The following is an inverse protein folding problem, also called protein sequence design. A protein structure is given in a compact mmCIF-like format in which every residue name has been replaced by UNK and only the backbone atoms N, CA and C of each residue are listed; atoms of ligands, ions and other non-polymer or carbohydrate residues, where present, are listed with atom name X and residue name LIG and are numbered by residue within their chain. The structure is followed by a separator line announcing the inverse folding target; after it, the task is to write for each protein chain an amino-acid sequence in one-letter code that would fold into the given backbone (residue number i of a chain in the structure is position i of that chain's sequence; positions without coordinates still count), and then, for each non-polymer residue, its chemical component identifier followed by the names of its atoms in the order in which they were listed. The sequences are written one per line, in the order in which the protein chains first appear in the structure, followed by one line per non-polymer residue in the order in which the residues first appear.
data_IF_960906309604
#
_entry.id   IF_960906309604
#
_cell.length_a   1.000
_cell.length_b   1.000
_cell.length_c   1.000
_cell.angle_alpha   90.00
_cell.angle_beta   90.00
_cell.angle_gamma   90.00
#
_symmetry.space_group_name_H-M   'P 1'
#
loop_
_entity.id
_entity.type
_entity.pdbx_description
1 polymer ?
#
# COMPACT_ATOMS: atom_id res chain seq x y z
N UNK A 1 -21.73 -6.84 26.50
CA UNK A 1 -21.05 -6.97 25.44
C UNK A 1 -20.43 -5.77 24.97
N UNK A 2 -19.36 -5.56 24.60
CA UNK A 2 -18.88 -4.21 23.77
C UNK A 2 -19.13 -3.69 22.65
N UNK A 3 -19.53 -2.73 22.27
CA UNK A 3 -20.37 -2.40 20.82
C UNK A 3 -19.30 -2.87 19.62
N UNK A 4 -18.25 -3.00 19.91
CA UNK A 4 -17.97 -3.85 18.67
C UNK A 4 -17.89 -5.27 18.67
N UNK A 5 -17.93 -5.72 19.74
CA UNK A 5 -17.92 -7.08 20.09
C UNK A 5 -19.77 -7.32 19.32
N UNK A 6 -20.76 -6.46 19.73
CA UNK A 6 -21.53 -6.72 18.99
C UNK A 6 -21.66 -6.58 17.53
N UNK A 7 -21.49 -5.32 16.99
CA UNK A 7 -21.05 -5.36 15.41
C UNK A 7 -20.00 -6.64 14.71
N UNK A 8 -19.24 -6.91 15.36
CA UNK A 8 -18.48 -8.02 14.62
C UNK A 8 -19.28 -9.31 14.87
N UNK A 9 -20.40 -10.16 15.68
CA UNK A 9 -20.96 -11.08 15.93
C UNK A 9 -22.11 -10.55 14.62
N UNK A 10 -22.76 -9.61 14.73
CA UNK A 10 -23.78 -9.60 13.65
C UNK A 10 -22.92 -9.69 12.27
N UNK A 11 -21.85 -9.24 11.63
CA UNK A 11 -21.36 -9.13 10.71
C UNK A 11 -20.76 -10.93 10.48
N UNK A 12 -20.29 -11.34 10.89
CA UNK A 12 -20.03 -12.81 11.47
C UNK A 12 -21.56 -13.65 10.89
N UNK A 13 -22.81 -13.36 11.60
CA UNK A 13 -23.69 -13.91 10.98
C UNK A 13 -24.11 -13.54 10.02
N UNK A 14 -24.27 -12.22 9.02
CA UNK A 14 -24.55 -11.72 7.94
C UNK A 14 -23.11 -12.18 6.64
N UNK A 15 -22.22 -12.28 7.14
CA UNK A 15 -21.16 -12.86 6.20
C UNK A 15 -20.21 -14.13 6.32
N UNK A 16 -20.98 -15.34 6.58
CA UNK A 16 -20.28 -15.94 7.25
C UNK A 16 -19.34 -16.45 5.54
N UNK A 17 -19.36 -16.73 4.51
CA UNK A 17 -18.65 -16.94 3.07
C UNK A 17 -17.51 -16.03 2.99
N UNK A 18 -17.02 -14.95 3.75
CA UNK A 18 -16.35 -13.71 3.81
C UNK A 18 -15.43 -13.83 4.73
N UNK A 19 -14.67 -15.07 5.01
CA UNK A 19 -13.68 -15.23 6.24
C UNK A 19 -12.77 -13.68 6.24
N UNK A 20 -12.00 -13.69 5.19
CA UNK A 20 -11.02 -12.95 5.07
C UNK A 20 -11.31 -11.19 5.31
N UNK A 21 -13.06 -10.91 5.35
CA UNK A 21 -13.48 -9.81 5.68
C UNK A 21 -13.49 -9.17 6.94
N UNK A 22 -14.27 -10.62 7.70
CA UNK A 22 -14.49 -10.75 8.84
C UNK A 22 -13.08 -10.54 9.94
N UNK A 23 -12.32 -11.36 9.80
CA UNK A 23 -10.72 -11.10 9.69
C UNK A 23 -10.09 -9.75 9.89
N UNK A 24 -10.31 -8.39 8.69
CA UNK A 24 -9.60 -7.45 9.02
C UNK A 24 -10.69 -6.45 9.33
N UNK A 25 -11.91 -6.97 9.49
CA UNK A 25 -13.17 -5.99 10.26
C UNK A 25 -12.46 -6.15 12.03
N UNK A 26 -12.04 -7.72 11.86
CA UNK A 26 -11.88 -7.95 13.52
C UNK A 26 -10.52 -7.19 14.28
N UNK A 27 -9.42 -6.87 13.54
CA UNK A 27 -8.52 -6.60 13.44
C UNK A 27 -8.82 -4.77 13.88
N UNK A 28 -9.28 -4.74 13.07
CA UNK A 28 -9.32 -3.07 12.70
C UNK A 28 -10.20 -2.55 14.44
N UNK A 29 -11.39 -3.10 14.21
CA UNK A 29 -12.41 -2.87 15.16
C UNK A 29 -11.67 -3.37 16.84
N UNK A 30 -11.04 -4.37 16.82
CA UNK A 30 -10.29 -4.30 18.06
C UNK A 30 -8.80 -3.58 18.89
N UNK A 31 -8.78 -2.81 17.86
CA UNK A 31 -7.66 -1.77 17.95
C UNK A 31 -8.08 -0.45 17.96
N UNK A 32 -9.56 0.38 18.15
CA UNK A 32 -10.48 1.35 17.83
C UNK A 32 -11.18 1.43 19.42
N UNK A 33 -11.47 0.11 20.32
CA UNK A 33 -12.09 0.50 21.31
C UNK A 33 -11.51 1.88 22.13
N UNK A 34 -10.72 2.25 22.28
CA UNK A 34 -10.16 3.43 23.11
C UNK A 34 -10.89 4.25 22.63
N UNK A 35 -10.99 4.80 21.27
CA UNK A 35 -11.42 5.66 20.86
C UNK A 35 -12.87 5.43 20.98
N UNK A 36 -13.62 4.66 20.71
CA UNK A 36 -15.05 4.24 20.97
C UNK A 36 -15.63 4.48 22.58
N UNK A 37 -14.22 4.58 23.62
CA UNK A 37 -14.45 4.52 24.99
C UNK A 37 -14.64 6.21 25.16
N UNK A 38 -14.20 6.48 23.90
CA UNK A 38 -13.69 8.26 25.08
C UNK A 38 -15.08 8.77 24.13
N UNK A 39 -15.76 8.15 23.06
CA UNK A 39 -16.79 9.36 21.98
C UNK A 39 -18.32 7.94 21.78
N UNK A 40 -18.79 8.12 22.97
CA UNK A 40 -20.03 7.52 22.87
C UNK A 40 -20.67 7.77 22.07
N UNK A 41 -20.80 9.13 21.51
CA UNK A 41 -21.47 9.09 20.67
C UNK A 41 -21.64 8.45 19.25
N UNK A 42 -20.40 8.01 18.91
CA UNK A 42 -20.41 6.93 17.92
C UNK A 42 -21.12 5.46 17.75
N UNK A 43 -21.34 5.01 19.17
CA UNK A 43 -22.63 3.82 19.32
C UNK A 43 -24.12 4.54 19.44
N UNK A 44 -24.51 5.58 19.30
CA UNK A 44 -25.63 6.77 19.50
C UNK A 44 -25.90 6.56 17.50
N UNK A 45 -25.16 6.59 16.70
CA UNK A 45 -25.01 7.24 15.76
C UNK A 45 -24.89 5.91 15.24
N UNK A 46 -24.88 4.66 15.56
CA UNK A 46 -24.44 3.30 14.76
C UNK A 46 -23.32 2.99 13.45
N UNK A 47 -22.15 4.25 13.88
CA UNK A 47 -21.35 4.40 13.28
C UNK A 47 -20.79 2.84 12.99
N UNK A 48 -20.03 2.19 13.40
CA UNK A 48 -19.64 0.92 13.52
C UNK A 48 -20.42 0.16 12.44
N UNK A 49 -21.61 -0.15 12.23
CA UNK A 49 -22.64 -0.50 11.91
C UNK A 49 -22.51 -0.23 10.62
N UNK A 50 -22.69 1.22 10.18
CA UNK A 50 -22.25 1.90 8.92
C UNK A 50 -20.96 1.84 7.79
N UNK A 51 -19.41 1.63 9.50
CA UNK A 51 -18.24 1.63 8.60
C UNK A 51 -17.74 0.37 8.17
N UNK A 52 -18.49 -0.81 8.78
CA UNK A 52 -18.04 -2.41 8.15
C UNK A 52 -19.28 -2.82 6.98
N UNK A 53 -20.22 -1.63 6.70
CA UNK A 53 -21.08 -2.18 5.62
C UNK A 53 -20.49 -1.25 4.09
N UNK A 54 -19.89 -1.55 2.80
CA UNK A 54 -19.74 -0.79 1.81
C UNK A 54 -21.00 0.02 1.37
N UNK A 55 -20.89 1.35 1.37
CA UNK A 55 -21.98 1.87 0.91
C UNK A 55 -22.47 1.71 -0.22
N UNK A 56 -21.48 1.13 -1.58
CA UNK A 56 -22.18 0.53 -2.61
C UNK A 56 -21.32 -0.74 -3.12
N UNK A 57 -21.74 -2.07 -3.92
CA UNK A 57 -20.98 -2.78 -4.60
C UNK A 57 -21.65 -2.79 -6.18
N UNK A 58 -20.39 -2.70 -7.13
CA UNK A 58 -21.24 -2.92 -8.46
C UNK A 58 -20.49 -4.11 -8.82
N UNK A 59 -20.95 -5.35 -9.20
CA UNK A 59 -20.74 -6.51 -9.82
C UNK A 59 -21.38 -6.42 -11.30
N UNK A 60 -20.35 -6.94 -12.29
CA UNK A 60 -20.93 -6.95 -13.63
C UNK A 60 -19.99 -8.34 -14.54
N UNK A 61 -20.65 -8.69 -15.52
CA UNK A 61 -19.89 -9.63 -16.22
C UNK A 61 -18.74 -9.11 -17.01
N UNK A 62 -17.65 -9.28 -17.66
CA UNK A 62 -16.98 -9.36 -18.62
C UNK A 62 -16.38 -9.85 -19.88
N UNK A 63 -16.98 -9.83 -21.06
CA UNK A 63 -16.88 -10.97 -22.22
C UNK A 63 -16.00 -10.12 -22.86
N UNK A 64 -15.05 -10.85 -23.18
CA UNK A 64 -14.01 -10.49 -24.11
C UNK A 64 -13.31 -11.55 -24.97
N UNK A 65 -12.64 -11.12 -26.58
CA UNK A 65 -12.12 -12.28 -27.23
C UNK A 65 -10.60 -12.43 -27.38
N UNK A 66 -10.32 -13.86 -27.03
CA UNK A 66 -8.76 -14.00 -27.13
C UNK A 66 -8.46 -14.18 -28.34
N UNK A 67 -6.93 -14.09 -28.58
CA UNK A 67 -6.37 -14.10 -29.54
C UNK A 67 -6.24 -15.53 -30.95
N UNK A 68 -7.36 -16.41 -30.49
CA UNK A 68 -7.70 -17.42 -30.98
C UNK A 68 -8.97 -17.05 -31.69
N UNK A 69 -9.81 -16.27 -30.99
CA UNK A 69 -11.33 -15.81 -31.61
C UNK A 69 -12.42 -16.26 -30.70
N UNK A 70 -11.83 -17.02 -29.54
CA UNK A 70 -12.70 -17.55 -28.59
C UNK A 70 -13.44 -16.34 -27.51
N UNK A 71 -14.86 -16.39 -27.44
CA UNK A 71 -15.05 -15.51 -26.14
C UNK A 71 -14.85 -16.42 -24.79
N UNK A 72 -14.28 -15.27 -24.27
CA UNK A 72 -14.00 -15.86 -22.19
C UNK A 72 -15.12 -14.60 -21.91
N UNK A 73 -15.27 -14.89 -20.13
CA UNK A 73 -16.21 -14.33 -19.58
C UNK A 73 -15.57 -14.34 -18.32
N UNK A 74 -15.37 -13.40 -17.31
CA UNK A 74 -14.91 -12.71 -16.38
C UNK A 74 -16.16 -11.94 -15.51
N UNK A 75 -15.53 -12.03 -14.55
CA UNK A 75 -16.20 -11.18 -13.59
C UNK A 75 -15.52 -10.20 -13.09
N UNK A 76 -16.40 -9.06 -13.09
CA UNK A 76 -15.82 -7.40 -12.45
C UNK A 76 -17.00 -6.59 -11.40
N UNK A 77 -15.28 -6.59 -10.55
CA UNK A 77 -16.56 -5.92 -9.25
C UNK A 77 -15.75 -4.30 -8.70
N UNK A 78 -16.82 -3.34 -8.47
CA UNK A 78 -15.79 -2.18 -7.18
C UNK A 78 -16.78 -1.98 -6.18
N UNK A 79 -16.00 -2.33 -5.07
CA UNK A 79 -16.76 -1.91 -3.98
C UNK A 79 -16.48 -0.40 -3.94
N UNK A 80 -17.00 0.66 -3.55
CA UNK A 80 -17.18 2.15 -3.51
C UNK A 80 -17.48 1.88 -1.70
N UNK A 81 -16.68 1.68 -0.87
CA UNK A 81 -16.51 1.02 0.61
C UNK A 81 -17.02 2.32 1.19
N UNK A 82 -16.36 3.82 0.96
CA UNK A 82 -16.70 4.53 2.42
C UNK A 82 -16.37 6.34 1.56
N UNK A 83 -17.40 6.98 1.41
CA UNK A 83 -16.78 8.46 0.69
C UNK A 83 -17.02 9.59 1.44
N UNK A 84 -17.25 9.47 3.16
CA UNK A 84 -17.36 10.30 3.89
C UNK A 84 -16.08 11.55 4.10
N UNK A 85 -14.84 11.26 3.69
CA UNK A 85 -13.52 12.17 3.50
C UNK A 85 -13.37 12.39 1.89
N UNK A 86 -13.92 11.92 0.89
CA UNK A 86 -13.83 12.30 -0.78
C UNK A 86 -14.00 11.16 -1.47
N UNK A 87 -14.00 11.50 -2.51
CA UNK A 87 -14.51 10.72 -3.39
C UNK A 87 -13.45 9.11 -3.70
N UNK A 88 -14.42 7.88 -4.26
CA UNK A 88 -13.91 6.53 -3.29
C UNK A 88 -12.49 6.59 -4.35
N UNK A 89 -11.12 5.93 -3.52
CA UNK A 89 -10.22 5.85 -3.92
C UNK A 89 -9.68 4.28 -3.68
N UNK A 90 -8.83 3.94 -4.70
CA UNK A 90 -8.31 2.78 -4.48
C UNK A 90 -8.41 1.45 -5.91
N UNK A 91 -7.16 0.82 -5.81
CA UNK A 91 -6.45 -0.22 -6.75
C UNK A 91 -7.89 -0.86 -7.31
N UNK A 92 -7.50 -1.19 -8.72
CA UNK A 92 -8.02 -2.65 -8.97
C UNK A 92 -6.88 -3.70 -9.36
N UNK A 93 -7.44 -5.22 -8.78
CA UNK A 93 -6.72 -6.34 -8.39
C UNK A 93 -7.39 -7.18 -9.85
N UNK A 94 -6.59 -7.56 -10.33
CA UNK A 94 -6.76 -8.43 -11.70
C UNK A 94 -5.65 -9.94 -10.86
N UNK A 95 -6.87 -10.69 -10.55
CA UNK A 95 -6.06 -12.39 -10.30
C UNK A 95 -7.45 -12.75 -10.10
N UNK A 96 -7.00 -14.47 -10.39
CA UNK A 96 -7.86 -15.39 -10.27
C UNK A 96 -8.50 -15.89 -8.65
N UNK A 97 -7.80 -15.35 -8.11
CA UNK A 97 -8.28 -15.29 -6.82
C UNK A 97 -9.20 -13.95 -5.95
N UNK A 98 -9.76 -12.83 -6.92
CA UNK A 98 -10.21 -12.04 -6.22
C UNK A 98 -11.63 -12.51 -5.95
N UNK A 99 -11.86 -12.14 -4.84
CA UNK A 99 -13.06 -12.69 -4.52
C UNK A 99 -13.84 -11.21 -4.05
N UNK A 100 -15.42 -11.56 -3.66
CA UNK A 100 -16.32 -10.07 -2.96
C UNK A 100 -15.81 -10.04 -1.63
N UNK A 101 -15.45 -10.92 -0.81
CA UNK A 101 -14.94 -10.81 0.45
C UNK A 101 -13.43 -10.35 0.42
N UNK A 102 -12.56 -10.86 -0.88
CA UNK A 102 -11.16 -10.08 -0.31
C UNK A 102 -11.51 -8.64 -0.89
N UNK A 103 -12.29 -8.27 -1.64
CA UNK A 103 -12.42 -6.42 -2.39
C UNK A 103 -12.81 -5.72 -1.05
N UNK A 104 -13.89 -6.77 -0.29
CA UNK A 104 -14.64 -5.80 0.87
C UNK A 104 -13.24 -5.50 2.18
N UNK A 105 -12.96 -6.39 2.40
CA UNK A 105 -11.65 -6.75 3.15
C UNK A 105 -10.51 -5.49 2.67
N UNK A 106 -10.07 -5.36 1.41
CA UNK A 106 -9.31 -4.09 0.98
C UNK A 106 -10.07 -2.92 0.75
N UNK A 107 -11.19 -2.89 0.84
CA UNK A 107 -11.87 -1.55 0.94
C UNK A 107 -11.76 -0.43 1.84
N UNK A 108 -12.22 -1.51 3.03
CA UNK A 108 -12.66 -1.51 4.54
C UNK A 108 -11.03 -0.69 4.93
N UNK A 109 -9.99 -1.44 4.42
CA UNK A 109 -8.14 -1.16 5.09
C UNK A 109 -8.10 0.19 4.19
N UNK A 110 -8.61 0.21 2.82
CA UNK A 110 -8.39 1.42 2.20
C UNK A 110 -8.44 2.76 2.52
N UNK A 111 -9.66 2.90 3.08
CA UNK A 111 -10.65 4.17 3.83
C UNK A 111 -9.66 4.74 4.99
N UNK A 112 -9.16 3.59 6.05
CA UNK A 112 -8.38 3.93 6.65
C UNK A 112 -6.86 4.24 6.96
N UNK A 113 -6.48 3.76 5.56
CA UNK A 113 -5.43 4.00 5.39
C UNK A 113 -5.01 5.45 4.10
N UNK A 114 -6.35 5.73 3.53
CA UNK A 114 -6.64 6.94 2.64
C UNK A 114 -6.83 7.98 3.67
N UNK A 115 -7.40 8.32 4.70
CA UNK A 115 -7.90 8.96 6.00
C UNK A 115 -6.46 9.59 6.45
N UNK A 116 -4.96 8.98 6.44
CA UNK A 116 -4.25 8.75 7.27
C UNK A 116 -2.96 9.99 6.23
N UNK A 117 -3.36 10.04 5.23
CA UNK A 117 -2.99 11.03 3.88
C UNK A 117 -3.26 12.53 4.37
N UNK A 118 -4.43 12.86 4.88
CA UNK A 118 -4.85 14.17 4.98
C UNK A 118 -5.67 14.16 3.40
N UNK A 119 -5.73 14.09 2.67
CA UNK A 119 -6.26 14.04 1.66
C UNK A 119 -7.37 13.80 0.92
N UNK A 120 -8.51 14.68 0.28
CA UNK A 120 -9.99 14.03 0.59
C UNK A 120 -9.95 12.95 -0.51
N UNK A 121 -9.72 11.79 -0.31
CA UNK A 121 -10.22 10.70 -0.69
C UNK A 121 -10.79 9.73 0.08
N UNK A 122 -11.81 8.80 -0.03
CA UNK A 122 -12.41 7.90 0.32
C UNK A 122 -11.59 6.97 -0.12
N UNK A 123 -12.50 5.88 1.01
CA UNK A 123 -12.01 3.79 0.48
C UNK A 123 -12.97 3.11 -0.89
N UNK A 124 -12.01 2.74 -1.89
CA UNK A 124 -12.84 1.77 -2.64
C UNK A 124 -11.83 0.76 -3.09
N UNK A 125 -12.27 -0.31 -3.79
CA UNK A 125 -11.51 -1.63 -4.15
C UNK A 125 -12.23 -1.93 -5.16
N UNK A 126 -11.48 -2.80 -5.96
CA UNK A 126 -11.95 -3.64 -7.49
C UNK A 126 -11.20 -4.22 -7.80
N UNK A 127 -11.20 -5.38 -9.01
CA UNK A 127 -10.88 -6.43 -9.26
C UNK A 127 -12.04 -7.34 -10.51
N UNK A 128 -10.94 -7.71 -10.73
CA UNK A 128 -11.44 -9.16 -11.82
C UNK A 128 -10.83 -10.39 -11.27
N UNK A 129 -11.50 -11.65 -11.17
CA UNK A 129 -10.88 -12.84 -11.72
C UNK A 129 -10.01 -13.32 -12.57
N UNK A 130 -10.08 -12.10 -13.53
CA UNK A 130 -9.04 -11.73 -14.94
C UNK A 130 -7.43 -12.63 -13.98
N UNK A 131 -6.79 -13.25 -14.83
CA UNK A 131 -5.41 -13.90 -14.83
C UNK A 131 -4.92 -13.23 -16.34
N UNK A 132 -3.73 -11.69 -15.65
CA UNK A 132 -3.12 -11.30 -16.86
C UNK A 132 -1.91 -11.69 -17.16
N UNK A 133 -1.51 -12.69 -16.46
CA UNK A 133 -0.18 -13.56 -16.53
C UNK A 133 -0.07 -14.62 -17.28
N UNK A 134 0.54 -14.50 -19.01
CA UNK A 134 0.50 -15.16 -19.97
C UNK A 134 -0.30 -14.75 -21.22
N UNK A 135 -1.00 -13.75 -20.69
CA UNK A 135 -1.95 -13.19 -22.04
C UNK A 135 -0.97 -12.36 -22.90
N UNK A 136 -1.34 -12.46 -24.08
CA UNK A 136 -0.85 -10.90 -25.02
C UNK A 136 -1.58 -9.41 -24.64
N UNK A 137 -0.29 -8.45 -25.34
CA UNK A 137 -0.81 -7.03 -25.10
C UNK A 137 -2.41 -6.78 -25.54
N UNK A 138 -3.03 -7.64 -26.99
CA UNK A 138 -3.79 -7.39 -27.50
C UNK A 138 -4.75 -8.14 -26.67
N UNK A 139 -5.12 -9.79 -25.73
CA UNK A 139 -5.82 -9.28 -25.00
C UNK A 139 -6.05 -9.05 -23.54
N UNK A 140 -5.39 -8.64 -23.27
CA UNK A 140 -5.57 -7.61 -21.56
C UNK A 140 -5.78 -6.67 -22.24
N UNK A 141 -5.48 -6.02 -23.57
CA UNK A 141 -6.34 -4.39 -23.64
C UNK A 141 -7.64 -4.77 -24.35
N UNK A 142 -8.21 -6.34 -24.87
CA UNK A 142 -9.52 -6.48 -25.03
C UNK A 142 -10.58 -6.75 -23.70
N UNK A 143 -9.66 -6.86 -22.77
CA UNK A 143 -10.27 -7.61 -21.41
C UNK A 143 -10.59 -5.99 -20.76
N UNK A 144 -9.32 -4.87 -20.17
CA UNK A 144 -9.48 -4.03 -20.34
C UNK A 144 -10.25 -2.95 -20.96
N UNK A 145 -10.70 -2.93 -22.06
CA UNK A 145 -11.60 -2.19 -22.67
C UNK A 145 -13.24 -2.52 -22.39
N UNK A 146 -13.37 -4.18 -22.08
CA UNK A 146 -14.36 -4.81 -21.52
C UNK A 146 -14.61 -4.11 -20.44
N UNK A 147 -14.19 -4.36 -19.36
CA UNK A 147 -14.19 -3.85 -18.43
C UNK A 147 -14.45 -2.75 -17.91
N UNK A 148 -13.64 -1.51 -18.55
CA UNK A 148 -14.09 -0.49 -18.33
C UNK A 148 -15.50 -0.01 -19.02
N UNK A 149 -16.03 -0.30 -20.13
CA UNK A 149 -17.44 -0.37 -20.72
C UNK A 149 -18.22 -0.83 -19.72
N UNK A 150 -18.12 -1.23 -19.24
CA UNK A 150 -19.23 -2.01 -17.30
C UNK A 150 -19.12 -0.91 -16.55
N UNK A 151 -18.02 -0.37 -16.12
CA UNK A 151 -17.23 0.48 -14.74
C UNK A 151 -17.58 1.80 -15.28
N UNK A 152 -17.61 2.10 -16.35
CA UNK A 152 -17.49 3.64 -16.61
C UNK A 152 -18.46 4.81 -16.12
N UNK A 153 -19.42 4.08 -15.98
CA UNK A 153 -20.77 4.67 -15.45
C UNK A 153 -20.89 4.93 -13.54
N UNK A 154 -19.76 4.09 -13.67
CA UNK A 154 -20.08 4.35 -12.05
C UNK A 154 -18.83 4.79 -11.37
N UNK A 155 -18.03 5.37 -12.14
CA UNK A 155 -16.29 6.07 -11.70
C UNK A 155 -16.40 7.66 -12.62
N UNK A 156 -15.69 8.03 -11.65
CA UNK A 156 -15.35 9.92 -12.52
C UNK A 156 -14.13 10.26 -11.60
N UNK A 157 -14.06 11.48 -12.08
CA UNK A 157 -12.40 12.34 -10.92
C UNK A 157 -13.54 13.09 -10.25
N UNK A 158 -14.31 13.16 -9.44
CA UNK A 158 -14.99 13.76 -8.41
C UNK A 158 -15.62 12.15 -7.83
N UNK A 159 -16.02 10.92 -8.08
CA UNK A 159 -17.01 10.13 -7.47
C UNK A 159 -16.47 8.93 -7.17
N UNK A 160 -15.51 8.08 -8.05
CA UNK A 160 -14.78 7.12 -7.65
C UNK A 160 -13.37 7.24 -8.64
N UNK A 161 -12.04 6.96 -8.28
CA UNK A 161 -10.79 6.95 -8.50
C UNK A 161 -9.80 6.11 -8.84
N UNK A 162 -10.29 4.94 -9.81
CA UNK A 162 -9.38 3.59 -9.61
C UNK A 162 -8.03 4.04 -9.76
N UNK A 163 -7.64 3.01 -9.09
CA UNK A 163 -5.76 3.26 -9.75
C UNK A 163 -5.26 1.55 -10.23
N UNK A 164 -4.04 1.08 -9.89
CA UNK A 164 -3.22 0.21 -10.24
C UNK A 164 -3.21 -0.87 -9.04
N UNK A 165 -3.04 -1.87 -8.98
CA UNK A 165 -2.55 -2.97 -7.88
C UNK A 165 -2.19 -4.01 -8.50
N UNK A 166 -2.58 -5.26 -7.83
CA UNK A 166 -1.52 -6.30 -8.17
C UNK A 166 -2.32 -7.17 -9.77
N UNK A 167 -1.93 -7.51 -10.61
CA UNK A 167 -2.14 -7.60 -12.00
C UNK A 167 -2.61 -6.50 -12.78
N UNK A 168 -2.31 -5.23 -12.40
CA UNK A 168 -2.88 -4.03 -12.97
C UNK A 168 -1.82 -2.74 -12.65
N UNK A 169 -0.86 -2.85 -14.00
CA UNK A 169 0.22 -1.77 -14.00
C UNK A 169 -0.18 -0.63 -15.00
N UNK A 170 0.79 0.18 -15.28
CA UNK A 170 0.63 1.38 -16.35
C UNK A 170 0.03 0.97 -17.54
N UNK A 171 0.21 -0.61 -17.91
CA UNK A 171 -0.36 -0.82 -19.34
C UNK A 171 -1.73 -1.04 -19.06
N UNK A 172 -2.15 -1.75 -18.19
CA UNK A 172 -3.68 -2.03 -17.97
C UNK A 172 -4.55 -0.72 -17.42
N UNK A 173 -4.18 0.26 -16.80
CA UNK A 173 -4.19 1.90 -16.40
C UNK A 173 -4.57 2.45 -17.79
N UNK A 174 -3.71 2.22 -18.65
CA UNK A 174 -3.76 3.33 -20.12
C UNK A 174 -4.68 2.58 -20.74
N UNK A 175 -4.86 1.45 -21.02
CA UNK A 175 -5.98 0.85 -21.40
C UNK A 175 -7.44 0.92 -20.89
N UNK A 176 -7.72 1.03 -19.97
CA UNK A 176 -8.90 1.27 -19.07
C UNK A 176 -9.13 2.80 -19.65
N UNK A 177 -8.13 3.85 -19.40
CA UNK A 177 -8.42 5.09 -19.11
C UNK A 177 -8.55 5.43 -20.73
N UNK A 178 -7.99 5.15 -21.99
CA UNK A 178 -8.10 5.25 -23.66
C UNK A 178 -10.07 4.76 -23.09
N UNK A 179 -10.43 3.78 -22.97
CA UNK A 179 -11.59 3.39 -23.22
C UNK A 179 -12.72 4.22 -22.61
N UNK A 180 -12.32 5.07 -21.03
CA UNK A 180 -13.10 5.68 -20.63
C UNK A 180 -13.21 6.71 -21.30
N UNK A 181 -11.92 7.51 -22.14
CA UNK A 181 -12.12 8.37 -22.71
C UNK A 181 -13.01 8.59 -23.62
N UNK A 182 -13.29 7.08 -24.40
CA UNK A 182 -13.84 7.15 -26.05
C UNK A 182 -15.10 6.89 -25.41
N UNK A 183 -15.78 6.20 -24.56
CA UNK A 183 -16.82 6.29 -23.88
C UNK A 183 -17.68 7.49 -23.57
N UNK A 184 -16.84 8.31 -22.39
CA UNK A 184 -17.43 9.35 -22.19
C UNK A 184 -17.18 10.93 -22.99
N UNK A 185 -16.11 10.52 -23.89
CA UNK A 185 -15.51 11.73 -24.85
C UNK A 185 -15.39 13.01 -23.94
N UNK A 186 -14.62 12.54 -22.77
CA UNK A 186 -13.99 13.42 -21.92
C UNK A 186 -12.64 12.96 -21.63
N UNK A 187 -11.62 14.26 -21.54
CA UNK A 187 -10.68 13.71 -20.86
C UNK A 187 -10.36 14.63 -19.21
N UNK A 188 -10.08 14.13 -18.64
CA UNK A 188 -10.73 13.41 -17.18
C UNK A 188 -9.43 13.40 -15.96
N UNK A 189 -9.14 13.30 -14.61
CA UNK A 189 -8.81 13.06 -13.40
C UNK A 189 -9.29 11.41 -13.52
N UNK A 190 -10.40 10.95 -13.73
CA UNK A 190 -10.04 9.19 -13.75
C UNK A 190 -9.04 8.40 -13.73
N UNK A 191 -8.88 7.31 -12.69
CA UNK A 191 -7.54 6.24 -12.84
C UNK A 191 -6.47 7.53 -12.80
N UNK A 192 -5.72 6.71 -11.48
CA UNK A 192 -4.13 7.20 -10.97
C UNK A 192 -3.05 6.11 -11.49
N UNK A 193 -1.84 6.43 -11.69
CA UNK A 193 -0.89 5.63 -12.23
C UNK A 193 -0.84 5.48 -13.92
N UNK A 194 -1.38 6.67 -14.54
CA UNK A 194 -1.16 7.10 -15.52
C UNK A 194 -0.11 7.35 -16.16
N UNK A 195 0.08 7.02 -17.35
CA UNK A 195 1.65 7.28 -17.73
C UNK A 195 1.87 8.90 -17.80
N UNK A 196 3.14 9.34 -17.94
CA UNK A 196 3.39 11.11 -17.82
C UNK A 196 3.13 11.43 -19.46
N UNK A 197 2.85 10.71 -20.35
CA UNK A 197 2.15 11.71 -21.21
C UNK A 197 0.49 11.67 -21.41
N UNK A 198 -0.11 11.40 -20.65
CA UNK A 198 -1.61 11.36 -20.59
C UNK A 198 -1.74 11.67 -19.15
N UNK A 199 -0.97 12.16 -18.47
CA UNK A 199 -1.36 12.89 -16.71
C UNK A 199 -0.74 12.32 -15.63
N UNK A 200 -0.13 11.37 -15.81
CA UNK A 200 0.34 10.77 -14.73
C UNK A 200 1.28 11.27 -14.09
N UNK A 201 1.58 11.27 -12.68
CA UNK A 201 2.97 12.54 -11.62
C UNK A 201 3.95 11.63 -12.05
N UNK A 202 4.74 12.46 -12.02
CA UNK A 202 6.39 11.82 -11.15
C UNK A 202 6.06 11.81 -9.96
N UNK A 203 7.39 11.37 -9.84
CA UNK A 203 7.70 10.72 -8.14
C UNK A 203 6.73 9.70 -7.77
N UNK A 204 5.73 9.02 -8.54
CA UNK A 204 5.03 8.11 -8.54
C UNK A 204 5.59 6.95 -8.40
N UNK A 205 6.34 6.16 -9.26
CA UNK A 205 6.92 5.37 -9.09
C UNK A 205 7.90 5.00 -8.02
N UNK A 206 8.34 6.37 -7.05
CA UNK A 206 9.50 6.12 -6.13
C UNK A 206 7.98 5.70 -5.16
N UNK A 207 7.39 6.93 -5.17
CA UNK A 207 6.81 7.65 -3.80
C UNK A 207 6.11 6.18 -2.27
N UNK A 208 6.44 5.09 -3.03
CA UNK A 208 6.22 4.00 -1.78
C UNK A 208 7.20 4.21 -0.96
N UNK A 209 8.60 3.92 -2.10
CA UNK A 209 9.71 3.58 -0.65
C UNK A 209 10.36 4.71 -0.10
N UNK A 210 10.36 6.17 -0.99
CA UNK A 210 10.71 7.52 -0.04
C UNK A 210 9.64 7.70 0.52
N UNK A 211 8.45 7.55 0.79
CA UNK A 211 7.28 7.32 1.63
C UNK A 211 7.81 6.77 3.34
N UNK A 212 8.29 5.91 2.68
CA UNK A 212 8.92 4.95 3.95
C UNK A 212 9.98 5.21 4.79
N UNK A 213 10.70 5.84 3.82
CA UNK A 213 11.98 6.32 4.53
C UNK A 213 11.91 7.55 4.86
N UNK A 214 10.97 9.06 4.53
CA UNK A 214 10.59 10.02 5.01
C UNK A 214 9.57 9.21 6.36
N UNK A 215 9.02 8.29 7.06
CA UNK A 215 8.53 8.24 7.93
C UNK A 215 8.96 7.66 8.90
N UNK A 216 10.28 6.80 8.61
CA UNK A 216 11.00 6.64 9.84
C UNK A 216 12.11 7.58 10.23
N UNK A 217 12.44 8.33 9.04
CA UNK A 217 13.43 9.66 9.24
C UNK A 217 12.67 10.71 10.06
N UNK A 218 11.17 10.76 9.93
CA UNK A 218 10.44 12.07 10.70
C UNK A 218 10.52 11.19 12.42
N UNK A 219 10.58 9.69 12.67
CA UNK A 219 10.57 9.64 13.87
C UNK A 219 12.10 9.01 14.31
N UNK A 220 13.01 9.03 13.82
CA UNK A 220 14.63 9.01 14.12
C UNK A 220 14.66 10.98 14.58
N UNK A 221 14.05 11.77 13.87
CA UNK A 221 13.95 13.21 14.21
C UNK A 221 13.39 13.66 15.51
N UNK A 222 12.09 12.92 15.66
CA UNK A 222 11.52 13.08 16.88
C UNK A 222 12.17 12.43 18.06
N UNK A 223 13.20 11.49 18.05
CA UNK A 223 14.08 11.37 19.34
C UNK A 223 15.19 11.67 18.75
N UNK A 224 15.99 12.99 18.51
CA UNK A 224 17.20 13.40 18.38
C UNK A 224 18.17 12.65 17.56
N UNK A 225 17.64 11.90 16.92
CA UNK A 225 18.29 10.76 15.37
C UNK A 225 18.44 11.33 14.10
N UNK A 226 19.04 9.97 12.93
CA UNK A 226 18.85 10.62 11.86
C UNK A 226 19.29 9.32 11.30
N UNK A 227 19.15 9.19 10.01
CA UNK A 227 19.92 7.72 8.87
C UNK A 227 21.44 8.41 9.20
N UNK A 228 21.90 9.30 9.28
CA UNK A 228 23.27 9.43 8.91
C UNK A 228 24.11 8.51 10.32
N UNK A 229 24.96 7.77 9.45
CA UNK A 229 25.96 6.66 9.27
C UNK A 229 24.48 4.99 10.36
N UNK A 230 23.94 4.93 10.09
CA UNK A 230 22.83 3.77 10.36
C UNK A 230 23.11 2.82 9.45
N UNK A 231 23.19 1.34 9.96
CA UNK A 231 23.14 0.36 8.70
C UNK A 231 21.57 -0.01 8.93
N UNK A 232 21.41 -0.28 7.83
CA UNK A 232 19.67 -0.46 7.34
C UNK A 232 19.84 -1.80 6.67
N UNK A 233 18.58 -2.98 6.53
CA UNK A 233 18.87 -3.81 6.30
C UNK A 233 17.17 -4.02 5.18
N UNK A 234 17.04 -4.26 3.68
CA UNK A 234 16.14 -4.39 3.05
C UNK A 234 15.75 -5.64 2.66
N UNK A 235 14.49 -6.16 2.77
CA UNK A 235 13.77 -7.63 2.61
C UNK A 235 13.11 -7.16 1.06
N UNK A 236 13.38 -7.20 0.09
CA UNK A 236 12.93 -7.06 -1.22
C UNK A 236 14.40 -6.37 -2.64
N UNK A 237 13.42 -6.96 -3.57
CA UNK A 237 14.46 -6.14 -4.77
C UNK A 237 13.84 -5.35 -5.76
N UNK A 238 12.11 -5.39 -5.08
CA UNK A 238 11.34 -4.96 -6.16
C UNK A 238 11.17 -3.55 -6.15
N UNK A 239 10.18 -2.71 -6.71
CA UNK A 239 9.96 -1.03 -6.76
C UNK A 239 9.58 -0.48 -5.16
N UNK A 240 9.56 -0.91 -4.57
CA UNK A 240 9.26 -0.39 -3.14
C UNK A 240 11.13 -0.15 -2.48
N UNK A 241 11.44 -1.46 -2.64
CA UNK A 241 12.96 -1.70 -2.04
C UNK A 241 14.01 -1.16 -2.60
N UNK A 242 14.10 -1.07 -3.89
CA UNK A 242 15.12 -0.06 -4.52
C UNK A 242 14.95 1.58 -4.47
N UNK A 243 14.11 1.88 -3.94
CA UNK A 243 13.89 3.20 -4.38
C UNK A 243 13.66 3.54 -2.41
N UNK A 244 13.20 2.42 -1.46
CA UNK A 244 13.72 2.89 -0.43
C UNK A 244 15.36 2.64 -0.11
N UNK A 245 16.08 2.14 -0.54
CA UNK A 245 17.62 2.31 -0.59
C UNK A 245 18.09 3.40 -1.26
N UNK A 246 17.88 4.03 -2.24
CA UNK A 246 17.90 5.20 -2.73
C UNK A 246 17.77 6.52 -1.48
N UNK A 247 16.68 6.47 -1.19
CA UNK A 247 16.55 7.17 -0.14
C UNK A 247 17.31 7.39 0.92
N UNK A 248 17.10 6.13 1.27
CA UNK A 248 17.93 5.81 2.72
C UNK A 248 19.97 6.39 2.63
N UNK A 249 20.23 5.95 1.44
CA UNK A 249 21.45 6.60 0.72
C UNK A 249 21.66 8.18 0.80
N UNK A 250 20.62 8.44 0.33
CA UNK A 250 20.33 10.03 -0.22
C UNK A 250 20.64 10.94 1.56
N UNK A 251 19.78 9.91 2.31
CA UNK A 251 19.62 10.18 3.96
C UNK A 251 21.03 10.34 4.67
N UNK A 252 22.25 9.73 4.11
CA UNK A 252 23.58 9.08 4.73
C UNK A 252 23.19 7.74 5.11
N UNK A 253 22.30 6.91 5.41
CA UNK A 253 21.98 6.01 5.65
C UNK A 253 22.77 4.52 5.04
N UNK A 254 23.56 3.80 5.38
CA UNK A 254 23.76 2.69 4.94
C UNK A 254 23.25 1.11 4.52
N UNK A 255 22.98 1.21 3.28
CA UNK A 255 21.71 -0.10 2.86
C UNK A 255 22.79 -1.51 3.32
N UNK A 256 23.35 -2.15 3.89
CA UNK A 256 23.97 -3.56 3.88
C UNK A 256 23.97 -4.74 3.24
N UNK A 257 22.18 -4.88 2.93
CA UNK A 257 21.91 -5.80 2.18
C UNK A 257 20.24 -5.94 1.23
N UNK A 258 19.78 -6.17 0.42
CA UNK A 258 18.81 -6.59 -0.38
C UNK A 258 18.77 -8.23 -0.47
N UNK A 259 17.63 -8.20 -0.96
CA UNK A 259 17.08 -10.02 -1.35
C UNK A 259 15.81 -9.95 -2.27
N UNK A 260 16.07 -10.93 -2.92
CA UNK A 260 15.12 -11.11 -3.48
C UNK A 260 14.41 -13.11 -3.35
N UNK A 261 13.67 -13.19 -4.51
CA UNK A 261 12.99 -15.03 -3.98
C UNK A 261 14.36 -16.05 -4.71
N UNK A 262 15.47 -15.79 -4.52
CA UNK A 262 16.59 -16.82 -5.14
C UNK A 262 17.88 -16.72 -3.94
N UNK A 263 17.92 -15.35 -3.15
CA UNK A 263 18.96 -15.27 -2.31
C UNK A 263 18.70 -14.03 -1.56
N UNK A 264 19.97 -13.45 -1.03
CA UNK A 264 20.47 -12.30 -0.52
C UNK A 264 21.67 -11.71 -1.33
N UNK A 265 22.11 -10.41 -0.73
CA UNK A 265 23.36 -9.76 -1.13
C UNK A 265 23.10 -8.83 0.06
N UNK A 266 25.21 -9.10 0.35
CA UNK A 266 25.23 -8.37 1.07
C UNK A 266 26.36 -7.32 0.73
N UNK A 267 26.44 -6.07 0.98
CA UNK A 267 27.60 -5.21 0.56
C UNK A 267 27.58 -4.32 1.99
N UNK A 268 29.34 -4.52 2.07
CA UNK A 268 29.75 -4.44 3.49
C UNK A 268 30.21 -2.90 3.25
N UNK A 269 30.16 -2.62 1.64
CA UNK A 269 30.57 -0.59 0.88
C UNK A 269 28.93 0.29 1.13
N UNK A 270 28.11 -1.02 1.30
CA UNK A 270 26.99 -0.31 1.08
C UNK A 270 26.26 -0.64 -0.43
N UNK A 271 24.99 -1.13 -0.53
CA UNK A 271 24.45 -0.96 -1.96
C UNK A 271 24.58 -0.04 -2.81
N UNK A 272 24.97 -0.32 -3.87
CA UNK A 272 24.82 1.22 -4.76
C UNK A 272 23.27 1.26 -5.36
N UNK A 273 22.71 2.44 -5.49
CA UNK A 273 21.60 2.46 -6.30
C UNK A 273 21.61 1.70 -7.28
N UNK A 274 22.74 2.73 -8.35
CA UNK A 274 22.66 2.46 -9.64
C UNK A 274 22.78 1.19 -9.86
N UNK A 275 23.49 0.30 -9.74
CA UNK A 275 24.01 -1.25 -10.18
C UNK A 275 22.41 -1.70 -9.56
N UNK A 276 21.79 -1.51 -8.18
CA UNK A 276 20.68 -2.20 -8.23
C UNK A 276 19.52 -1.95 -9.14
N UNK A 277 19.82 -1.00 -9.30
CA UNK A 277 18.22 -0.28 -10.52
C UNK A 277 18.64 -1.20 -11.65
N UNK A 278 19.93 -1.11 -12.12
CA UNK A 278 20.43 -1.78 -13.28
C UNK A 278 20.07 -3.48 -13.86
N UNK A 279 20.22 -3.78 -12.42
CA UNK A 279 19.49 -5.45 -12.09
C UNK A 279 17.94 -5.72 -12.36
N UNK A 280 17.14 -4.12 -11.80
CA UNK A 280 15.91 -3.87 -11.33
C UNK A 280 15.39 -3.72 -12.78
N UNK A 281 15.77 -2.93 -13.69
CA UNK A 281 15.55 -2.69 -15.31
C UNK A 281 15.51 -4.01 -15.77
N UNK A 282 16.82 -4.60 -16.29
CA UNK A 282 16.91 -5.71 -16.79
C UNK A 282 15.87 -6.90 -16.19
N UNK A 283 15.58 -7.20 -15.17
CA UNK A 283 14.57 -8.31 -14.32
C UNK A 283 13.42 -7.71 -15.18
N UNK A 284 13.23 -6.46 -14.97
CA UNK A 284 11.69 -6.22 -15.22
C UNK A 284 11.56 -5.92 -16.89
N UNK A 285 12.57 -6.04 -17.95
CA UNK A 285 12.27 -6.13 -19.03
C UNK A 285 11.69 -7.34 -19.66
N UNK A 286 11.79 -8.65 -19.00
CA UNK A 286 11.61 -9.74 -19.48
C UNK A 286 12.26 -10.48 -20.66
N UNK A 287 13.36 -9.77 -21.25
CA UNK A 287 13.96 -10.11 -22.32
C UNK A 287 14.80 -11.61 -21.51
N UNK A 288 15.25 -11.23 -20.53
CA UNK A 288 15.97 -12.17 -20.06
C UNK A 288 15.55 -12.97 -18.72
N UNK A 289 15.33 -13.94 -18.70
CA UNK A 289 14.60 -15.27 -17.78
C UNK A 289 15.60 -15.79 -17.03
N UNK A 290 16.78 -15.52 -16.63
CA UNK A 290 17.69 -15.73 -15.82
C UNK A 290 18.18 -15.02 -14.85
N UNK A 291 17.74 -13.67 -14.87
CA UNK A 291 17.95 -11.93 -13.90
C UNK A 291 17.36 -12.39 -12.77
N UNK A 292 18.39 -12.56 -11.46
CA UNK A 292 18.19 -12.47 -10.49
C UNK A 292 19.02 -11.63 -9.82
N UNK A 293 18.79 -10.92 -8.24
CA UNK A 293 19.79 -10.31 -7.65
C UNK A 293 20.86 -10.54 -7.55
N UNK A 294 21.65 -12.00 -7.56
CA UNK A 294 23.24 -12.26 -7.80
C UNK A 294 24.24 -11.82 -9.04
N UNK A 295 23.18 -10.98 -9.94
CA UNK A 295 24.15 -10.34 -11.25
C UNK A 295 24.56 -9.04 -10.24
N UNK A 296 24.12 -8.54 -8.96
CA UNK A 296 24.79 -7.37 -8.67
C UNK A 296 26.25 -7.53 -8.20
N UNK A 297 26.71 -8.73 -7.51
CA UNK A 297 28.10 -8.66 -7.37
C UNK A 297 29.07 -9.06 -8.59
N UNK A 298 28.73 -8.92 -9.86
CA UNK A 298 29.15 -9.03 -10.82
C UNK A 298 29.86 -7.72 -11.10
N UNK A 299 29.07 -6.81 -10.87
CA UNK A 299 29.37 -5.36 -10.99
C UNK A 299 29.78 -4.60 -9.50
N UNK A 300 30.21 -5.30 -8.07
CA UNK A 300 30.33 -4.85 -7.09
C UNK A 300 31.27 -6.33 -6.20
N UNK A 301 32.50 -6.35 -6.53
CA UNK A 301 34.13 -7.42 -6.23
C UNK A 301 33.48 -7.78 -4.92
N UNK A 302 33.39 -6.64 -4.00
CA UNK A 302 33.03 -6.66 -2.54
C UNK A 302 31.45 -7.39 -1.96
N UNK A 303 31.18 -7.13 -2.75
CA UNK A 303 29.43 -7.81 -2.25
C UNK A 303 29.83 -9.51 -2.22
N UNK A 304 28.48 -9.87 -1.40
CA UNK A 304 28.88 -11.31 -1.67
C UNK A 304 27.18 -11.84 -1.70
N UNK A 305 27.24 -12.65 -2.48
CA UNK A 305 25.93 -13.57 -2.78
C UNK A 305 25.67 -14.64 -1.83
N UNK A 306 24.43 -14.60 -0.99
CA UNK A 306 23.93 -16.01 -0.30
C UNK A 306 22.60 -16.82 -0.99
N UNK A 307 22.93 -17.55 -1.52
CA UNK A 307 21.76 -18.03 -2.20
C UNK A 307 21.36 -18.79 -1.01
N UNK A 308 19.41 -18.71 -1.65
CA UNK A 308 18.79 -19.70 -0.81
C UNK A 308 17.48 -19.26 -0.28
N UNK A 309 16.76 -18.71 0.52
CA UNK A 309 16.12 -17.82 1.08
C UNK A 309 16.48 -16.18 1.21
N UNK A 310 16.05 -15.06 0.62
CA UNK A 310 15.99 -13.59 0.78
C UNK A 310 15.79 -13.46 2.42
N UNK A 311 15.07 -14.01 3.56
CA UNK A 311 15.02 -13.72 4.52
C UNK A 311 16.60 -14.11 5.57
N UNK A 312 17.74 -14.45 5.19
CA UNK A 312 18.61 -14.28 5.55
C UNK A 312 19.21 -12.85 5.74
N UNK A 313 18.72 -11.77 5.23
CA UNK A 313 19.17 -10.30 5.26
C UNK A 313 18.63 -10.10 6.77
N UNK A 314 17.80 -10.45 7.59
CA UNK A 314 17.37 -10.25 8.93
C UNK A 314 18.57 -10.91 9.77
N UNK A 315 19.56 -12.01 9.72
CA UNK A 315 20.81 -12.14 10.47
C UNK A 315 21.54 -11.17 10.75
N UNK A 316 21.44 -9.85 10.08
CA UNK A 316 22.67 -9.22 9.87
C UNK A 316 22.44 -8.17 10.75
N UNK A 317 23.49 -7.83 12.02
CA UNK A 317 23.61 -6.58 12.61
C UNK A 317 23.06 -5.43 11.94
N UNK A 318 22.06 -4.76 12.34
CA UNK A 318 21.91 -3.68 11.94
C UNK A 318 20.95 -2.62 12.70
N UNK A 319 20.66 -1.35 12.53
CA UNK A 319 20.16 -0.32 13.25
C UNK A 319 18.19 -0.17 12.98
N UNK A 320 17.98 -0.49 11.42
CA UNK A 320 16.81 -0.32 11.05
C UNK A 320 16.81 -1.55 9.78
N UNK A 321 15.23 -2.13 10.14
CA UNK A 321 15.11 -3.08 9.02
C UNK A 321 13.60 -2.63 8.25
N UNK A 322 14.01 -2.98 6.99
CA UNK A 322 12.69 -2.29 5.71
C UNK A 322 12.33 -3.57 5.19
N UNK A 323 11.18 -3.81 5.62
CA UNK A 323 10.55 -5.36 5.17
C UNK A 323 9.72 -4.68 3.92
N UNK A 324 10.39 -4.60 2.16
CA UNK A 324 9.60 -4.44 0.83
C UNK A 324 9.22 -5.35 0.23
N UNK A 325 9.23 -6.83 0.45
CA UNK A 325 8.87 -7.89 -0.56
C UNK A 325 7.18 -7.56 -0.35
N UNK A 326 7.12 -9.20 0.59
CA UNK A 326 5.62 -9.72 0.41
C UNK A 326 5.14 -9.87 1.55
N UNK A 327 3.50 -10.19 1.58
CA UNK A 327 3.08 -10.65 2.94
C UNK A 327 4.07 -11.53 3.74
N UNK A 328 3.60 -11.39 5.00
CA UNK A 328 4.40 -12.79 6.10
C UNK A 328 5.62 -13.35 5.50
N UNK A 329 6.47 -12.81 5.75
CA UNK A 329 7.71 -12.71 5.15
C UNK A 329 9.00 -12.65 6.40
N UNK A 330 8.53 -11.74 7.11
CA UNK A 330 9.05 -11.44 8.65
C UNK A 330 8.57 -12.04 9.69
N UNK A 331 9.30 -13.30 9.78
CA UNK A 331 8.48 -14.32 11.19
C UNK A 331 8.93 -14.03 12.79
N UNK A 332 8.29 -14.72 13.87
CA UNK A 332 9.33 -14.45 14.82
C UNK A 332 10.68 -15.00 14.70
N UNK A 333 10.90 -15.91 14.76
CA UNK A 333 12.43 -16.16 14.53
C UNK A 333 13.32 -14.84 13.76
N UNK A 334 12.91 -14.54 13.06
CA UNK A 334 13.16 -12.94 12.29
C UNK A 334 13.48 -11.98 13.02
N UNK A 335 12.01 -11.85 13.87
CA UNK A 335 12.25 -10.67 14.69
C UNK A 335 13.20 -11.21 16.04
N UNK A 336 13.24 -12.09 15.97
CA UNK A 336 13.94 -12.85 17.52
C UNK A 336 15.60 -12.36 17.00
N UNK A 337 16.19 -12.63 16.10
CA UNK A 337 17.34 -12.36 15.25
C UNK A 337 17.57 -11.03 15.34
N UNK A 338 16.95 -10.22 14.91
CA UNK A 338 16.84 -8.32 14.58
C UNK A 338 17.16 -7.92 15.85
N UNK A 339 16.20 -8.16 16.96
CA UNK A 339 16.13 -7.84 18.23
C UNK A 339 17.78 -8.17 18.87
N UNK A 340 17.87 -9.35 18.93
CA UNK A 340 19.34 -10.16 19.18
C UNK A 340 20.72 -9.28 18.95
N UNK A 341 20.26 -8.30 17.36
CA UNK A 341 21.68 -8.09 16.13
C UNK A 341 21.01 -6.11 16.99
N UNK A 342 20.40 -6.04 17.60
CA UNK A 342 20.47 -4.85 18.05
C UNK A 342 19.51 -4.00 17.17
N UNK A 343 19.02 -4.55 16.36
CA UNK A 343 17.57 -3.31 15.43
C UNK A 343 16.67 -2.69 16.66
N UNK A 344 16.57 -1.40 16.47
CA UNK A 344 15.77 -0.51 16.83
C UNK A 344 14.34 -0.14 16.23
N UNK A 345 14.63 -0.26 14.88
CA UNK A 345 13.28 0.09 13.98
C UNK A 345 12.89 -0.48 12.89
N UNK A 346 11.75 -0.69 13.30
CA UNK A 346 11.21 -1.81 11.50
C UNK A 346 10.39 -0.62 11.23
N UNK A 347 10.25 -0.77 9.64
CA UNK A 347 9.46 0.33 8.99
C UNK A 347 8.77 -0.45 7.62
N UNK A 348 7.60 -0.95 7.66
CA UNK A 348 6.81 -1.52 6.41
C UNK A 348 6.62 -1.40 5.57
N UNK A 349 7.42 -1.56 4.30
CA UNK A 349 7.15 -0.94 2.91
C UNK A 349 6.06 -2.10 2.44
N UNK A 350 6.34 -2.89 2.29
CA UNK A 350 4.95 -3.98 1.72
C UNK A 350 4.13 -4.14 2.70
N UNK A 351 2.79 -4.38 2.12
CA UNK A 351 1.95 -4.67 2.81
C UNK A 351 1.64 -5.76 3.87
N UNK A 352 1.71 -5.86 5.34
CA UNK A 352 1.42 -6.65 6.54
C UNK A 352 3.02 -7.77 6.02
N UNK A 353 4.12 -7.37 5.42
CA UNK A 353 5.00 -8.32 5.83
C UNK A 353 5.84 -8.97 7.00
N UNK A 354 5.29 -8.52 8.04
CA UNK A 354 5.55 -8.81 9.36
C UNK A 354 4.06 -9.38 10.24
N UNK A 355 4.56 -10.51 10.36
CA UNK A 355 3.59 -11.59 11.60
C UNK A 355 3.01 -10.77 12.55
N UNK A 356 2.07 -10.98 13.03
CA UNK A 356 1.35 -10.52 14.32
C UNK A 356 2.13 -11.53 15.54
N UNK A 357 2.91 -12.39 15.50
CA UNK A 357 3.92 -12.75 16.56
C UNK A 357 4.86 -11.97 16.55
N UNK A 358 5.51 -11.55 15.36
CA UNK A 358 6.95 -10.84 15.09
C UNK A 358 6.21 -9.37 15.51
N UNK A 359 5.62 -8.76 15.19
CA UNK A 359 4.61 -7.65 15.48
C UNK A 359 4.62 -7.06 17.52
N UNK A 360 4.15 -8.06 17.94
CA UNK A 360 3.98 -8.64 18.87
C UNK A 360 5.30 -8.33 19.68
N UNK A 361 6.27 -8.96 19.39
CA UNK A 361 7.61 -9.20 20.00
C UNK A 361 8.55 -8.32 20.02
N UNK A 362 8.37 -7.74 18.46
CA UNK A 362 8.80 -6.05 18.60
C UNK A 362 8.50 -4.86 19.75
N UNK A 363 7.14 -5.23 19.80
CA UNK A 363 6.58 -3.82 21.02
C UNK A 363 6.91 -4.45 21.95
N UNK A 364 7.47 -5.64 22.34
CA UNK A 364 7.50 -6.30 23.81
C UNK A 364 8.98 -6.06 24.17
N UNK A 365 9.58 -5.83 23.05
CA UNK A 365 11.34 -5.38 23.20
C UNK A 365 11.84 -4.43 22.82
N UNK A 366 10.82 -3.20 22.77
CA UNK A 366 11.05 -2.16 22.79
C UNK A 366 11.38 -1.54 21.53
N UNK A 367 11.36 -1.95 20.42
CA UNK A 367 11.79 -1.83 18.83
C UNK A 367 10.75 -1.06 17.95
N UNK A 368 10.65 -0.02 17.99
CA UNK A 368 9.66 1.19 17.10
C UNK A 368 9.18 0.41 16.08
N UNK A 369 7.87 -0.30 15.91
CA UNK A 369 7.29 -0.71 14.82
C UNK A 369 6.52 -0.05 13.76
N UNK A 370 6.68 0.57 12.36
CA UNK A 370 6.25 1.28 11.78
C UNK A 370 5.22 0.72 10.79
N UNK A 371 3.70 0.64 11.21
CA UNK A 371 3.23 -0.10 10.32
C UNK A 371 3.14 -0.04 8.71
N UNK A 372 2.47 -0.64 8.06
CA UNK A 372 2.58 -0.61 6.78
C UNK A 372 1.81 0.13 6.01
N UNK A 373 0.22 -0.25 6.68
CA UNK A 373 -0.75 1.02 6.76
C UNK A 373 -0.87 2.83 6.37
N UNK A 374 0.88 3.14 7.44
CA UNK A 374 0.77 4.39 7.48
C UNK A 374 2.13 4.55 6.60
N UNK A 375 3.38 3.64 6.81
CA UNK A 375 4.92 3.94 6.69
C UNK A 375 4.51 3.53 4.95
N UNK A 376 3.91 2.57 4.65
CA UNK A 376 4.45 2.49 2.91
C UNK A 376 2.66 3.57 2.27
N UNK A 377 2.30 4.71 2.97
CA UNK A 377 1.21 5.11 2.43
C UNK A 377 1.74 6.23 1.03
N UNK A 378 3.39 6.01 1.07
CA UNK A 378 3.38 7.38 -0.04
C UNK A 378 3.00 7.17 -1.25
N UNK A 379 2.69 5.74 -1.71
CA UNK A 379 2.08 5.44 -3.14
C UNK A 379 0.77 6.25 -3.31
N UNK A 380 -0.07 5.77 -2.47
CA UNK A 380 -1.37 6.39 -2.73
C UNK A 380 -1.30 8.13 -2.43
N UNK A 381 -0.30 8.65 -1.23
CA UNK A 381 -0.35 10.02 -1.80
C UNK A 381 0.19 10.61 -2.57
N UNK A 382 0.91 9.76 -3.39
CA UNK A 382 0.99 10.59 -4.61
C UNK A 382 -0.13 10.57 -5.88
N UNK A 383 -1.19 9.52 -5.64
CA UNK A 383 -1.78 9.31 -6.50
C UNK A 383 -2.93 10.30 -6.31
N UNK A 384 -3.21 10.78 -4.98
CA UNK A 384 -3.74 11.93 -4.64
C UNK A 384 -2.95 12.99 -5.11
N UNK A 385 -1.77 13.37 -5.31
CA UNK A 385 -1.10 14.69 -5.72
C UNK A 385 -1.33 14.46 -7.21
N UNK A 386 -1.63 13.46 -7.68
CA UNK A 386 -1.70 12.78 -9.21
C UNK A 386 -3.46 13.67 -9.60
N UNK A 387 -4.28 12.82 -8.80
CA UNK A 387 -5.50 13.28 -9.10
C UNK A 387 -5.42 15.32 -8.72
N UNK A 388 -4.96 16.10 -7.42
CA UNK A 388 -4.74 17.56 -7.71
C UNK A 388 -4.44 17.87 -9.15
N UNK A 389 -3.17 17.33 -9.66
CA UNK A 389 -2.25 18.15 -10.67
C UNK A 389 -3.17 17.98 -12.20
N UNK A 390 -3.94 16.45 -12.11
CA UNK A 390 -5.28 16.44 -13.20
C UNK A 390 -6.59 17.88 -12.94
N UNK A 391 -7.05 17.53 -11.97
CA UNK A 391 -7.91 18.63 -11.60
C UNK A 391 -7.42 20.07 -11.68
N UNK A 392 -6.08 20.37 -11.85
CA UNK A 392 -5.89 21.77 -11.85
C UNK A 392 -5.20 22.08 -13.41
N UNK A 393 -5.49 20.94 -14.27
CA UNK A 393 -4.41 21.19 -15.40
C UNK A 393 -3.45 20.91 -15.54
N UNK A 394 -2.40 21.00 -14.88
CA UNK A 394 -1.30 21.42 -14.59
C UNK A 394 -0.30 19.92 -14.39
N UNK A 395 0.96 20.21 -14.99
CA UNK A 395 1.99 18.87 -14.17
C UNK A 395 3.23 19.36 -13.78
N UNK A 396 3.35 18.67 -12.09
CA UNK A 396 4.55 19.51 -11.21
C UNK A 396 5.90 18.81 -11.67
N UNK A 397 7.12 19.47 -10.95
CA UNK A 397 8.14 18.93 -11.60
C UNK A 397 8.21 17.72 -10.25
N UNK A 398 9.47 17.10 -10.43
CA UNK A 398 9.99 15.69 -9.15
C UNK A 398 9.98 16.46 -8.24
N UNK A 399 10.53 17.57 -7.88
CA UNK A 399 10.95 18.05 -7.08
C UNK A 399 9.62 18.86 -6.38
N UNK A 400 8.84 19.12 -6.52
CA UNK A 400 7.66 19.63 -6.05
C UNK A 400 6.85 18.45 -5.35
N UNK A 401 6.81 17.32 -6.42
CA UNK A 401 5.73 16.25 -6.26
C UNK A 401 6.73 15.43 -4.69
N UNK A 402 7.85 15.19 -5.05
CA UNK A 402 8.92 14.39 -3.57
C UNK A 402 8.69 15.63 -2.86
N UNK A 403 8.96 17.14 -2.81
CA UNK A 403 8.54 17.79 -1.54
C UNK A 403 7.45 17.96 -0.51
N UNK A 404 6.11 17.95 -1.71
CA UNK A 404 4.89 17.55 -1.29
C UNK A 404 4.74 15.71 -0.10
N UNK A 405 4.97 14.91 -0.92
CA UNK A 405 5.61 13.69 -0.48
C UNK A 405 6.07 13.94 1.14
N UNK A 406 7.37 13.92 1.03
CA UNK A 406 8.48 14.15 2.02
C UNK A 406 7.18 14.91 3.42
N UNK A 407 6.66 16.29 3.04
CA UNK A 407 6.07 16.84 3.89
C UNK A 407 4.66 16.33 4.40
N UNK A 408 4.01 16.06 3.60
CA UNK A 408 2.47 14.81 4.02
C UNK A 408 3.07 13.64 4.69
N UNK A 409 3.83 12.55 4.25
CA UNK A 409 4.68 11.50 5.05
C UNK A 409 5.23 12.16 6.85
N UNK A 410 5.46 13.01 6.82
CA UNK A 410 5.83 13.61 7.83
C UNK A 410 5.26 14.02 8.98
N UNK A 411 3.91 14.52 8.27
CA UNK A 411 2.63 15.35 9.49
C UNK A 411 1.68 13.98 9.50
N UNK A 412 2.09 12.74 8.77
CA UNK A 412 1.17 11.59 8.90
C UNK A 412 2.21 11.02 10.31
N UNK A 413 3.56 11.04 10.20
CA UNK A 413 3.99 10.14 11.37
C UNK A 413 3.19 10.79 12.63
N UNK A 414 3.59 12.46 12.85
CA UNK A 414 2.68 12.91 14.13
C UNK A 414 1.68 12.73 14.17
N UNK A 415 0.52 12.91 13.24
CA UNK A 415 -0.41 12.66 13.62
C UNK A 415 -1.02 11.18 14.09
N UNK A 416 -0.02 10.20 13.89
CA UNK A 416 0.35 8.36 14.35
C UNK A 416 0.93 8.93 15.79
N UNK A 417 1.65 9.31 15.81
CA UNK A 417 2.73 9.54 17.26
C UNK A 417 1.46 10.48 18.52
N UNK A 418 0.90 11.27 17.68
CA UNK A 418 0.45 11.96 18.84
C UNK A 418 -1.10 11.38 19.22
N UNK A 419 -1.64 11.04 18.33
CA UNK A 419 -2.83 9.67 18.33
C UNK A 419 -2.52 9.13 19.45
N UNK A 420 -1.37 8.16 18.90
CA UNK A 420 -0.97 6.92 20.12
C UNK A 420 -0.70 7.31 21.66
N UNK A 421 -0.26 8.87 21.93
CA UNK A 421 -0.52 9.06 22.97
C UNK A 421 -1.55 9.65 23.89
N UNK A 422 -2.13 10.56 22.74
CA UNK A 422 -3.22 10.86 23.35
C UNK A 422 -4.21 9.56 24.22
N UNK A 423 -4.56 8.86 23.22
CA UNK A 423 -5.45 7.57 23.31
C UNK A 423 -4.13 6.29 24.52
N UNK A 424 -3.29 6.90 25.44
CA UNK A 424 -2.89 6.00 26.23
C UNK A 424 -1.78 4.77 25.81
N UNK A 425 -1.47 5.02 24.19
CA UNK A 425 -0.95 4.02 23.45
C UNK A 425 0.59 4.26 22.80
N UNK A 426 1.13 5.28 23.99
CA UNK A 426 2.79 5.74 23.40
C UNK A 426 3.60 4.93 22.85
N UNK A 427 4.23 5.07 21.50
CA UNK A 427 5.11 4.53 21.40
C UNK A 427 4.60 2.61 20.61
N UNK A 428 3.03 2.73 20.36
CA UNK A 428 2.32 1.73 19.77
C UNK A 428 1.74 2.70 18.11
N UNK A 429 2.67 2.26 17.52
CA UNK A 429 2.21 2.86 16.14
C UNK A 429 1.23 2.42 15.38
N UNK A 430 1.23 1.05 15.78
CA UNK A 430 -0.13 0.36 14.81
C UNK A 430 -1.48 0.85 15.50
N UNK A 431 -1.91 1.15 16.79
CA UNK A 431 -2.97 1.51 17.40
C UNK A 431 -3.36 2.68 16.86
N UNK A 432 -2.24 3.99 17.11
CA UNK A 432 -2.25 5.41 16.68
C UNK A 432 -2.63 5.11 15.18
N UNK A 433 -2.14 4.69 14.14
CA UNK A 433 -2.90 4.58 13.17
C UNK A 433 -4.06 3.92 12.97
N UNK A 434 -4.31 3.39 13.42
CA UNK A 434 -6.02 2.46 13.48
C UNK A 434 -6.66 3.94 14.06
N UNK A 435 -7.10 3.96 14.99
CA UNK A 435 -7.48 5.13 15.85
C UNK A 435 -7.20 6.86 14.66
N UNK A 436 -5.79 7.23 14.19
CA UNK A 436 -6.33 8.16 13.69
C UNK A 436 -7.25 7.80 12.14
N UNK A 437 -6.67 6.79 11.47
CA UNK A 437 -7.63 6.77 10.59
C UNK A 437 -9.17 6.88 10.61
N UNK A 438 -9.17 5.79 11.86
CA UNK A 438 -11.10 6.09 12.20
C UNK A 438 -11.76 6.92 12.75
N UNK A 439 -10.80 7.60 13.68
CA UNK A 439 -11.71 9.30 14.06
C UNK A 439 -11.48 10.23 12.91
N UNK A 440 -10.93 10.22 11.69
CA UNK A 440 -11.04 11.17 10.96
C UNK A 440 -12.12 10.77 9.66
N UNK A 441 -12.44 9.57 9.90
CA UNK A 441 -13.97 8.97 8.77
C UNK A 441 -15.15 8.98 9.89
N UNK A 442 -14.87 8.69 11.34
CA UNK A 442 -15.90 8.93 11.93
C UNK A 442 -16.30 9.88 12.39
N UNK A 443 -15.92 11.12 12.54
CA UNK A 443 -16.04 12.60 12.77
C UNK A 443 -16.61 13.21 11.57
N UNK A 444 -16.21 12.58 9.98
CA UNK A 444 -16.61 13.10 8.72
C UNK A 444 -18.07 12.55 8.64
N UNK A 445 -18.80 11.29 9.48
CA UNK A 445 -19.85 10.17 8.75
C UNK A 445 -20.07 11.04 9.70
N UNK A 446 -20.16 11.34 11.12
CA UNK A 446 -21.02 11.96 11.99
C UNK A 446 -21.64 13.41 11.85
N UNK A 447 -20.64 13.97 10.97
CA UNK A 447 -20.88 15.63 10.92
C UNK A 447 -22.12 15.74 9.59
N UNK A 448 -21.65 14.72 8.84
CA UNK A 448 -22.66 14.91 7.26
C UNK A 448 -24.08 14.20 7.70
N UNK A 449 -24.44 13.50 8.66
CA UNK A 449 -25.90 12.66 9.54
C UNK A 449 -25.57 11.25 8.59
N UNK A 450 -26.98 11.06 8.68
CA UNK A 450 -27.48 9.36 8.00
C UNK A 450 -27.71 9.90 6.29
N UNK A 451 -26.76 9.34 5.64
CA UNK A 451 -26.81 9.60 4.46
C UNK A 451 -26.37 8.52 3.61
#
# INVERSE_FOLDING_TARGET
MSYTQKVLDELKARYPEQPEFIQAATEILGTIQPALDAHPEYEEAALLERLVEPERIVMFRVPWVDDQGKVQVNRGYRVEFNSAIGPYKGGLRFNPTVTLGMLKFLGLEQILKNSLTTLPMGGGKGGSDFDPKGKSNNEIMHFCQSFMTELYRHIGPNTDVPAGDLGVGGREVAYMFGQYKRLTNEWTGVLTGKGLSFGGSLARTEATGYGLVYFVDEYLKSRGDSFEGKNVVVHGSGNVAIYAVQKVSQLGGKVLACSDTHGWVEDPDGIDFTVLEHVYNKKRSGHDKGVTLAMYVDEKPNAVWHEGDGRGVWQLPCDIALPCARENTLLLEDAQALVANGCKVVGEGANMPTTIEATTYFQENGVAFMPGKAANAGGVLVSGLEMSQNAEHLSWTFEEVDGKLEQLMRGMFHNVDDTAKEYGQEGNFVMGANIAGFLKVADAMLAQGVC
#
